data_IF_299731440246
#
_entry.id   IF_299731440246
#
_cell.length_a   1.000
_cell.length_b   1.000
_cell.length_c   1.000
_cell.angle_alpha   90.00
_cell.angle_beta   90.00
_cell.angle_gamma   90.00
#
_symmetry.space_group_name_H-M   'P 1'
#
loop_
_entity.id
_entity.type
_entity.pdbx_description
1 polymer ?
#
# COMPACT_ATOMS: atom_id res chain seq x y z
N UNK A 1 37.63 -7.65 -1.40
CA UNK A 1 36.85 -8.34 -0.85
C UNK A 1 35.31 -7.59 -0.84
N UNK A 2 34.34 -8.10 -0.36
CA UNK A 2 33.28 -8.65 -1.75
C UNK A 2 32.17 -7.44 -2.30
N UNK A 3 32.32 -7.35 -3.43
CA UNK A 3 30.88 -6.05 -3.73
C UNK A 3 29.78 -7.01 -4.22
N UNK A 4 28.78 -7.23 -3.07
CA UNK A 4 27.97 -7.35 -3.21
C UNK A 4 26.67 -6.67 -2.91
N UNK A 5 26.28 -5.57 -4.03
CA UNK A 5 25.73 -4.91 -4.44
C UNK A 5 24.06 -5.79 -4.76
N UNK A 6 23.51 -5.26 -3.59
CA UNK A 6 21.94 -6.08 -3.28
C UNK A 6 21.20 -5.76 -4.60
N UNK A 7 20.33 -6.64 -5.92
CA UNK A 7 19.63 -6.05 -6.61
C UNK A 7 18.02 -6.47 -5.65
N UNK A 8 17.78 -5.32 -4.95
CA UNK A 8 16.21 -5.57 -4.03
C UNK A 8 15.19 -5.67 -5.04
N UNK A 9 14.67 -6.66 -5.85
CA UNK A 9 13.96 -6.95 -6.84
C UNK A 9 12.38 -6.58 -6.19
N UNK A 10 12.58 -5.00 -5.95
CA UNK A 10 10.94 -5.07 -5.56
C UNK A 10 9.68 -4.11 -6.71
N UNK A 11 10.71 -4.43 -7.66
CA UNK A 11 9.69 -3.80 -8.70
C UNK A 11 8.62 -3.90 -9.47
N UNK A 12 7.77 -5.21 -9.14
CA UNK A 12 6.51 -5.75 -9.77
C UNK A 12 5.30 -5.68 -9.32
N UNK A 13 5.18 -5.22 -7.91
CA UNK A 13 3.67 -4.98 -7.05
C UNK A 13 3.73 -3.70 -6.56
N UNK A 14 4.41 -2.74 -6.15
CA UNK A 14 4.31 -1.22 -6.19
C UNK A 14 3.60 -0.57 -7.30
N UNK A 15 4.00 -1.11 -8.41
CA UNK A 15 3.87 -0.39 -9.57
C UNK A 15 2.10 -0.44 -10.30
N UNK A 16 1.70 -1.56 -9.63
CA UNK A 16 -0.16 -1.60 -9.68
C UNK A 16 -0.88 -0.67 -8.58
N UNK A 17 0.22 -0.31 -7.60
CA UNK A 17 -1.31 0.45 -6.48
C UNK A 17 -0.20 2.25 -6.51
N UNK A 18 0.98 2.29 -6.84
CA UNK A 18 1.06 3.56 -7.23
C UNK A 18 -0.20 3.90 -8.49
N UNK A 19 -0.22 3.04 -9.22
CA UNK A 19 -1.58 3.92 -10.37
C UNK A 19 -2.81 3.63 -9.80
N UNK A 20 -3.70 2.98 -8.68
CA UNK A 20 -4.82 3.29 -8.70
C UNK A 20 -4.74 4.17 -7.50
N UNK A 21 -5.80 5.03 -8.10
CA UNK A 21 -6.17 6.45 -7.22
C UNK A 21 -7.75 5.82 -6.65
N UNK A 22 -7.96 5.36 -5.10
CA UNK A 22 -9.41 5.01 -4.65
C UNK A 22 -10.47 6.11 -5.52
N UNK A 23 -11.52 5.30 -5.97
CA UNK A 23 -12.08 5.88 -7.14
C UNK A 23 -13.02 6.72 -6.27
N UNK A 24 -13.65 7.93 -7.21
CA UNK A 24 -14.46 8.76 -7.09
C UNK A 24 -15.45 8.72 -6.92
N UNK A 25 -16.06 8.21 -5.70
CA UNK A 25 -17.70 8.21 -5.82
C UNK A 25 -18.57 9.76 -5.97
N UNK A 26 -18.18 10.21 -6.29
CA UNK A 26 -19.20 11.36 -6.33
C UNK A 26 -20.29 11.63 -6.90
N UNK A 27 -20.30 10.15 -8.15
CA UNK A 27 -21.12 10.24 -9.12
C UNK A 27 -22.12 8.63 -9.14
N UNK A 28 -22.71 8.34 -7.42
CA UNK A 28 -23.21 7.91 -7.27
C UNK A 28 -24.38 8.39 -7.58
N UNK A 29 -25.56 7.35 -8.19
CA UNK A 29 -27.14 7.39 -8.64
C UNK A 29 -27.94 8.04 -7.55
N UNK A 30 -29.22 8.97 -7.44
CA UNK A 30 -29.56 9.04 -5.85
C UNK A 30 -30.40 8.18 -5.53
N UNK A 31 -30.61 7.00 -6.45
CA UNK A 31 -31.19 5.60 -6.17
C UNK A 31 -30.51 4.66 -5.84
N UNK A 32 -29.60 4.89 -5.50
CA UNK A 32 -28.39 4.32 -4.90
C UNK A 32 -27.91 4.79 -3.66
N UNK A 33 -28.26 5.82 -3.19
CA UNK A 33 -27.21 6.62 -2.15
C UNK A 33 -27.32 6.39 -0.63
N UNK A 34 -28.72 5.61 -0.37
CA UNK A 34 -28.46 4.91 0.80
C UNK A 34 -28.26 3.31 0.88
N UNK A 35 -28.09 2.58 -0.46
CA UNK A 35 -27.47 1.58 -0.47
C UNK A 35 -25.82 1.64 -0.79
N UNK A 36 -25.46 2.47 -1.02
CA UNK A 36 -24.01 3.03 -0.66
C UNK A 36 -23.43 3.93 0.14
N UNK A 37 -24.13 4.06 1.07
CA UNK A 37 -23.79 4.99 2.33
C UNK A 37 -22.37 5.13 2.53
N UNK A 38 -22.18 3.91 3.15
CA UNK A 38 -20.41 3.17 3.80
C UNK A 38 -19.49 3.23 2.94
N UNK A 39 -20.24 2.94 1.50
CA UNK A 39 -18.91 2.75 0.22
C UNK A 39 -18.69 4.25 0.27
N UNK A 40 -19.74 5.37 0.02
CA UNK A 40 -19.22 6.74 -0.09
C UNK A 40 -18.53 7.29 1.03
N UNK A 41 -18.98 7.08 2.14
CA UNK A 41 -18.41 7.65 3.27
C UNK A 41 -17.31 7.12 3.87
N UNK A 42 -16.76 5.70 3.72
CA UNK A 42 -15.58 5.25 3.71
C UNK A 42 -14.44 6.24 3.10
N UNK A 43 -14.61 5.68 1.39
CA UNK A 43 -13.74 6.53 0.12
C UNK A 43 -14.27 8.08 0.94
N UNK A 44 -14.75 8.86 1.33
CA UNK A 44 -14.54 10.02 1.59
C UNK A 44 -13.90 10.17 2.60
N UNK A 45 -13.73 9.79 3.77
CA UNK A 45 -13.17 10.21 4.90
C UNK A 45 -11.76 9.42 4.72
N UNK A 46 -11.32 8.27 3.95
CA UNK A 46 -9.94 8.03 3.36
C UNK A 46 -9.62 9.46 2.55
N UNK A 47 -9.88 10.10 1.68
CA UNK A 47 -9.65 11.58 0.86
C UNK A 47 -9.36 12.44 1.17
N UNK A 48 -9.95 12.38 2.68
CA UNK A 48 -10.19 13.39 3.52
C UNK A 48 -9.05 13.73 4.39
N UNK A 49 -8.67 12.60 4.89
CA UNK A 49 -7.56 12.04 5.63
C UNK A 49 -6.40 12.01 5.05
N UNK A 50 -6.18 11.37 3.97
CA UNK A 50 -4.72 11.08 3.50
C UNK A 50 -4.46 11.84 2.20
N UNK A 51 -3.34 12.44 1.73
CA UNK A 51 -3.12 13.25 0.53
C UNK A 51 -2.57 12.51 -0.48
N UNK A 52 -1.77 11.08 0.10
CA UNK A 52 -1.49 10.41 -0.98
C UNK A 52 -2.02 9.61 -2.20
N UNK A 53 -2.52 9.17 -2.60
CA UNK A 53 -3.37 8.79 -3.88
C UNK A 53 -3.11 6.73 -3.53
N UNK A 54 -1.60 6.53 -2.99
CA UNK A 54 -1.70 4.82 -2.03
C UNK A 54 -2.17 5.05 -0.90
N UNK A 55 -2.00 6.13 -0.12
CA UNK A 55 -2.47 5.91 1.14
C UNK A 55 -3.99 5.79 1.39
N UNK A 56 -4.88 6.84 0.40
CA UNK A 56 -6.23 7.07 0.49
C UNK A 56 -6.82 5.58 0.11
N UNK A 57 -6.01 5.01 -0.72
CA UNK A 57 -6.57 3.60 -1.73
C UNK A 57 -6.18 2.87 -0.75
N UNK A 58 -4.92 2.54 0.19
CA UNK A 58 -4.71 1.71 0.94
C UNK A 58 -5.90 1.88 2.14
N UNK A 59 -5.95 3.03 2.59
CA UNK A 59 -7.32 3.21 3.45
C UNK A 59 -8.14 2.89 3.00
N UNK A 60 -8.82 2.93 1.76
CA UNK A 60 -9.94 2.63 1.42
C UNK A 60 -10.27 0.98 1.61
N UNK A 61 -8.88 0.27 1.19
CA UNK A 61 -8.91 -1.35 0.85
C UNK A 61 -9.08 -1.86 2.69
N UNK A 62 -8.32 -0.79 3.63
CA UNK A 62 -8.23 -1.39 4.87
C UNK A 62 -9.85 -1.69 5.61
N UNK A 63 -10.38 -0.35 4.84
CA UNK A 63 -11.80 0.06 5.68
C UNK A 63 -12.64 -0.43 4.51
N UNK A 64 -12.86 -1.60 3.99
CA UNK A 64 -13.58 -1.56 2.16
C UNK A 64 -14.97 -2.22 2.83
N UNK A 65 -15.92 -1.06 2.33
CA UNK A 65 -17.07 -1.02 2.91
C UNK A 65 -17.86 -2.94 2.61
N UNK A 66 -18.60 -2.62 3.76
CA UNK A 66 -19.43 -3.74 4.03
C UNK A 66 -20.44 -3.93 3.01
N UNK A 67 -21.35 -2.62 2.59
CA UNK A 67 -22.12 -2.40 1.80
C UNK A 67 -21.79 -2.87 0.38
N UNK A 68 -20.37 -3.06 -0.03
CA UNK A 68 -20.23 -2.89 -1.02
C UNK A 68 -20.38 -3.20 -2.73
N UNK A 69 -20.86 -5.26 -1.90
CA UNK A 69 -21.80 -5.63 -2.82
C UNK A 69 -22.95 -5.24 -3.42
N UNK A 70 -23.94 -5.06 -2.47
CA UNK A 70 -25.36 -3.77 -2.72
C UNK A 70 -25.17 -3.09 -3.17
N UNK A 71 -24.28 -2.48 -3.44
CA UNK A 71 -24.10 -1.30 -3.98
C UNK A 71 -23.84 -1.00 -5.33
N UNK A 72 -22.95 -1.98 -5.64
CA UNK A 72 -22.23 -2.31 -6.71
C UNK A 72 -23.73 -3.17 -7.82
N UNK A 73 -24.85 -4.13 -7.03
CA UNK A 73 -26.22 -4.22 -7.64
C UNK A 73 -26.58 -3.58 -8.23
N UNK A 74 -26.91 -2.28 -7.09
CA UNK A 74 -27.66 -0.84 -7.39
C UNK A 74 -26.93 -0.49 -8.50
N UNK A 75 -25.96 0.23 -8.50
CA UNK A 75 -25.19 0.94 -9.20
C UNK A 75 -25.41 -0.14 -11.11
N UNK A 76 -24.88 -1.22 -10.86
CA UNK A 76 -25.86 -1.86 -12.29
C UNK A 76 -26.87 -1.38 -12.86
N UNK A 77 -27.83 -1.50 -11.93
CA UNK A 77 -29.07 -1.33 -11.62
C UNK A 77 -29.75 0.10 -12.61
N UNK A 78 -28.79 0.66 -12.50
CA UNK A 78 -29.07 2.49 -12.58
C UNK A 78 -28.19 3.15 -13.20
N UNK A 79 -27.54 3.04 -14.38
CA UNK A 79 -26.60 3.18 -15.73
C UNK A 79 -25.38 3.49 -15.04
N UNK A 80 -25.20 2.83 -14.28
CA UNK A 80 -23.42 2.61 -13.31
C UNK A 80 -22.77 1.82 -13.76
N UNK A 81 -22.66 0.97 -14.39
CA UNK A 81 -22.35 -0.25 -14.27
C UNK A 81 -20.49 -0.52 -14.42
N UNK A 82 -19.76 1.16 -14.95
CA UNK A 82 -18.80 1.16 -14.86
C UNK A 82 -18.13 1.27 -12.99
N UNK A 83 -18.95 1.81 -13.05
CA UNK A 83 -18.91 2.34 -11.03
C UNK A 83 -19.12 0.63 -10.10
N UNK A 84 -20.29 0.12 -10.72
CA UNK A 84 -20.28 -1.25 -10.46
C UNK A 84 -19.31 -1.98 -10.04
N UNK A 85 -18.83 -2.35 -11.59
CA UNK A 85 -17.47 -3.14 -12.18
C UNK A 85 -16.40 -2.72 -11.38
N UNK A 86 -15.68 -1.12 -11.13
CA UNK A 86 -14.98 -1.20 -10.33
C UNK A 86 -14.84 -1.60 -8.91
N UNK A 87 -15.95 -1.16 -8.25
CA UNK A 87 -16.64 -1.28 -6.66
C UNK A 87 -16.61 -3.26 -6.81
N UNK A 88 -17.02 -3.71 -7.84
CA UNK A 88 -16.24 -5.68 -7.70
C UNK A 88 -15.40 -5.76 -7.64
N UNK A 89 -14.45 -5.26 -8.77
CA UNK A 89 -12.75 -5.85 -8.39
C UNK A 89 -11.99 -5.33 -7.82
N UNK A 90 -12.45 -4.10 -7.00
CA UNK A 90 -11.62 -3.67 -5.79
C UNK A 90 -12.14 -4.65 -4.13
N UNK A 91 -13.04 -5.22 -4.42
CA UNK A 91 -13.60 -6.74 -3.19
C UNK A 91 -12.80 -7.53 -3.09
N UNK A 92 -12.09 -8.40 -4.94
CA UNK A 92 -10.65 -8.64 -4.62
C UNK A 92 -9.81 -8.39 -4.57
N UNK A 93 -8.87 -7.25 -5.41
CA UNK A 93 -8.12 -6.49 -5.49
C UNK A 93 -7.47 -6.09 -3.91
N UNK A 94 -8.36 -5.56 -3.41
CA UNK A 94 -8.02 -5.17 -1.40
C UNK A 94 -7.32 -5.98 -0.62
N UNK A 95 -7.98 -7.21 -0.68
CA UNK A 95 -7.53 -8.35 0.37
C UNK A 95 -5.93 -9.22 -0.50
N UNK A 96 -6.05 -9.05 -1.87
CA UNK A 96 -4.93 -9.13 -2.67
C UNK A 96 -3.67 -8.25 -1.98
N UNK A 97 -3.84 -6.80 -2.52
CA UNK A 97 -3.13 -5.94 -2.28
C UNK A 97 -2.40 -5.96 -0.56
N UNK A 98 -3.45 -6.06 0.50
CA UNK A 98 -2.81 -6.17 1.75
C UNK A 98 -2.18 -7.62 2.01
N UNK A 99 -2.75 -8.48 1.46
CA UNK A 99 -1.53 -9.92 1.62
C UNK A 99 -0.40 -9.67 0.89
N UNK A 100 -0.18 -9.01 -0.47
CA UNK A 100 1.26 -9.06 -1.00
C UNK A 100 2.08 -7.57 -0.45
N UNK A 101 1.53 -6.93 0.66
CA UNK A 101 1.99 -5.87 1.53
C UNK A 101 2.33 -4.63 0.33
N UNK A 102 1.80 -4.40 0.01
CA UNK A 102 1.52 -3.19 -1.84
C UNK A 102 1.64 -1.89 -0.63
N UNK A 103 1.25 -1.71 -0.35
CA UNK A 103 1.13 -0.17 0.63
C UNK A 103 2.23 -0.11 1.48
N UNK A 104 2.58 -0.87 1.89
CA UNK A 104 3.89 -0.77 2.90
C UNK A 104 5.15 -0.90 1.88
N UNK A 105 4.99 -1.53 1.02
CA UNK A 105 6.18 -1.38 -0.43
C UNK A 105 5.83 -0.36 -1.52
N UNK A 106 5.36 0.74 -0.92
CA UNK A 106 4.59 1.56 -1.65
C UNK A 106 5.81 3.23 -1.47
N UNK A 107 6.93 3.06 -1.61
CA UNK A 107 7.86 4.19 -1.68
C UNK A 107 8.45 4.34 -2.65
N UNK A 108 9.09 5.48 -2.51
CA UNK A 108 10.40 5.59 -3.50
C UNK A 108 11.51 5.09 -3.44
N UNK A 109 12.14 4.08 -4.20
CA UNK A 109 13.51 3.61 -4.12
C UNK A 109 14.63 4.45 -4.69
N UNK A 110 15.56 4.22 -3.84
CA UNK A 110 17.08 4.61 -4.39
C UNK A 110 17.53 4.23 -5.49
N UNK A 111 18.29 4.53 -6.01
CA UNK A 111 19.11 4.14 -7.32
C UNK A 111 20.22 2.67 -6.32
N UNK A 112 20.35 2.23 -7.09
CA UNK A 112 21.45 0.62 -6.65
C UNK A 112 22.64 1.42 -6.38
N UNK A 113 23.31 2.44 -6.80
CA UNK A 113 24.80 3.01 -6.91
C UNK A 113 24.65 4.40 -5.83
N UNK A 114 23.12 4.46 -5.76
CA UNK A 114 23.29 5.85 -4.34
C UNK A 114 23.42 5.06 -3.07
N UNK A 115 24.56 4.58 -2.47
CA UNK A 115 24.50 4.00 -1.24
C UNK A 115 24.10 5.26 0.27
N UNK A 116 24.55 6.48 -0.22
CA UNK A 116 23.55 7.46 0.68
C UNK A 116 22.37 7.38 1.26
N UNK A 117 21.69 7.36 0.07
CA UNK A 117 20.29 6.92 -0.40
C UNK A 117 19.94 5.63 0.47
N UNK A 118 20.20 4.67 -0.15
CA UNK A 118 20.05 3.18 0.62
C UNK A 118 20.23 3.44 2.07
N UNK A 119 21.25 3.64 2.69
CA UNK A 119 21.66 3.38 3.95
C UNK A 119 21.04 4.93 4.97
N UNK A 120 20.09 5.80 4.47
CA UNK A 120 19.20 7.32 5.33
C UNK A 120 18.06 6.16 5.78
N UNK A 121 18.14 6.84 6.84
CA UNK A 121 17.06 6.57 7.85
C UNK A 121 15.52 6.55 7.23
N UNK A 122 15.13 6.62 6.34
CA UNK A 122 13.77 7.25 6.06
C UNK A 122 13.90 5.59 4.79
N UNK A 123 14.76 5.54 4.11
CA UNK A 123 14.68 4.48 2.81
C UNK A 123 14.82 2.94 3.93
N UNK A 124 15.57 2.67 5.16
CA UNK A 124 15.81 1.63 5.98
C UNK A 124 14.63 1.93 6.58
N UNK A 125 13.81 2.48 7.13
CA UNK A 125 12.52 2.19 7.43
C UNK A 125 11.30 1.84 6.78
N UNK A 126 11.59 2.44 5.58
CA UNK A 126 10.35 1.83 4.35
C UNK A 126 10.78 0.37 3.67
N UNK A 127 11.73 0.72 3.92
CA UNK A 127 12.60 -1.34 3.89
C UNK A 127 11.78 -2.31 4.34
N UNK A 128 11.86 -1.44 5.81
CA UNK A 128 12.05 -2.49 7.34
C UNK A 128 10.60 -3.14 6.96
N UNK A 129 9.80 -1.96 7.13
CA UNK A 129 8.09 -1.88 6.82
C UNK A 129 7.99 -2.74 5.46
N UNK A 130 8.42 -2.83 4.45
CA UNK A 130 7.72 -4.11 3.36
C UNK A 130 7.91 -5.03 3.72
N UNK A 131 9.24 -4.98 4.31
CA UNK A 131 10.49 -6.49 4.73
C UNK A 131 9.54 -7.20 5.54
N UNK A 132 9.29 -6.67 6.82
CA UNK A 132 8.15 -6.68 7.51
C UNK A 132 7.27 -7.56 7.56
N UNK A 133 6.00 -6.59 6.69
CA UNK A 133 5.20 -7.73 6.22
C UNK A 133 4.93 -8.33 5.61
N UNK A 134 6.08 -8.65 4.15
CA UNK A 134 6.02 -9.67 3.56
C UNK A 134 6.69 -10.90 3.96
N UNK A 135 7.48 -10.65 4.92
CA UNK A 135 7.95 -12.02 5.92
C UNK A 135 6.46 -11.88 6.59
N UNK A 136 5.81 -11.66 6.85
CA UNK A 136 4.68 -12.41 8.38
C UNK A 136 3.35 -12.71 7.19
N UNK A 137 3.12 -12.32 5.52
CA UNK A 137 2.51 -12.65 4.75
C UNK A 137 2.78 -14.08 3.93
N UNK A 138 4.03 -14.45 4.35
CA UNK A 138 5.37 -15.09 3.31
C UNK A 138 5.61 -15.35 1.81
N UNK A 139 5.46 -13.71 1.47
CA UNK A 139 5.57 -13.27 0.83
C UNK A 139 6.98 -13.42 0.37
N UNK A 140 7.55 -14.98 -0.16
CA UNK A 140 8.90 -15.57 0.04
C UNK A 140 9.92 -14.74 -1.51
N UNK A 141 9.28 -14.57 -2.14
CA UNK A 141 9.40 -13.81 -3.72
C UNK A 141 9.93 -12.39 -3.69
N UNK A 142 9.64 -12.09 -2.34
CA UNK A 142 9.50 -10.52 -1.82
C UNK A 142 10.66 -9.98 -1.21
N UNK A 143 10.94 -8.84 -1.05
CA UNK A 143 12.02 -8.31 -0.18
C UNK A 143 11.69 -8.92 1.64
N UNK A 144 12.79 -9.72 2.22
CA UNK A 144 12.48 -10.58 3.27
C UNK A 144 13.10 -9.37 4.45
N UNK A 145 12.45 -9.78 5.84
CA UNK A 145 13.02 -8.84 7.43
C UNK A 145 15.04 -9.46 6.89
N UNK A 146 15.42 -10.77 6.48
CA UNK A 146 16.58 -11.09 6.39
C UNK A 146 17.74 -10.20 5.16
N UNK A 147 16.83 -9.70 4.49
CA UNK A 147 17.35 -8.51 3.29
C UNK A 147 17.49 -7.21 4.00
N UNK A 148 16.62 -6.79 4.66
CA UNK A 148 16.54 -5.57 5.39
C UNK A 148 17.95 -5.89 6.50
N UNK A 149 17.51 -7.03 7.47
CA UNK A 149 19.16 -6.98 8.15
C UNK A 149 20.38 -6.77 7.69
N UNK A 150 20.57 -7.55 6.58
CA UNK A 150 21.59 -7.82 5.30
C UNK A 150 22.06 -6.43 4.85
N UNK A 151 21.25 -6.01 5.04
CA UNK A 151 21.67 -3.92 3.95
C UNK A 151 22.02 -3.45 5.21
N UNK A 152 20.96 -3.61 6.59
CA UNK A 152 21.08 -2.60 7.96
C UNK A 152 22.65 -3.04 7.68
N UNK A 153 23.26 -4.32 8.26
CA UNK A 153 24.77 -4.62 8.75
C UNK A 153 25.29 -4.07 7.96
N UNK A 154 25.37 -4.03 6.33
CA UNK A 154 25.98 -3.32 5.49
C UNK A 154 26.36 -1.78 5.20
N UNK A 155 25.31 -1.41 6.22
CA UNK A 155 25.12 0.10 6.04
C UNK A 155 25.90 0.82 8.03
N UNK A 156 25.30 -0.14 8.64
CA UNK A 156 26.37 -0.26 10.09
C UNK A 156 27.55 -0.13 9.38
N UNK A 157 28.30 -1.23 9.03
CA UNK A 157 29.76 -1.42 8.58
C UNK A 157 30.70 -0.49 7.69
N UNK A 158 29.51 0.63 7.26
CA UNK A 158 29.75 1.82 6.23
C UNK A 158 29.86 3.14 7.15
N UNK A 159 29.81 2.68 7.99
CA UNK A 159 29.65 3.73 9.18
C UNK A 159 28.51 5.01 8.97
N UNK A 160 26.93 4.53 7.98
CA UNK A 160 26.25 5.26 7.83
C UNK A 160 25.49 4.81 9.53
N UNK A 161 25.06 6.25 10.29
CA UNK A 161 24.35 6.09 11.78
C UNK A 161 23.05 5.82 11.60
N UNK A 162 22.46 6.26 10.81
CA UNK A 162 21.15 5.76 10.19
C UNK A 162 20.74 4.60 10.53
N UNK A 163 21.38 3.45 10.31
CA UNK A 163 21.68 2.00 10.76
C UNK A 163 21.60 1.50 11.85
N UNK A 164 21.86 2.45 12.86
CA UNK A 164 22.19 2.08 14.13
C UNK A 164 20.70 2.38 14.85
N UNK A 165 19.74 2.93 13.77
CA UNK A 165 18.19 3.61 14.64
C UNK A 165 17.54 2.01 14.95
N UNK A 166 16.37 2.60 15.58
CA UNK A 166 15.49 1.29 15.58
C UNK A 166 14.17 1.94 14.42
N UNK A 167 13.84 0.91 14.18
CA UNK A 167 12.78 0.55 12.95
C UNK A 167 11.68 0.32 13.57
N UNK A 168 10.53 0.32 13.18
CA UNK A 168 9.26 0.28 13.52
C UNK A 168 8.16 0.34 11.93
N UNK A 169 7.34 -1.23 11.98
CA UNK A 169 6.76 -0.89 11.35
C UNK A 169 5.10 0.04 11.11
N UNK A 170 4.87 0.95 10.04
CA UNK A 170 3.79 1.46 10.00
C UNK A 170 2.62 0.60 9.72
N UNK A 171 1.37 1.07 10.37
CA UNK A 171 0.09 -0.01 10.56
C UNK A 171 -0.82 1.00 9.19
N UNK A 172 -1.34 0.01 8.05
CA UNK A 172 -1.87 0.00 7.04
C UNK A 172 -3.18 1.19 7.56
N UNK A 173 -2.91 2.44 6.53
CA UNK A 173 -4.16 3.42 7.11
C UNK A 173 -5.73 3.01 6.94
N UNK A 174 -6.11 3.97 7.77
CA UNK A 174 -7.44 3.71 8.88
C UNK A 174 -8.10 5.04 8.91
N UNK A 175 -9.60 5.00 8.72
CA UNK A 175 -10.51 5.62 9.09
C UNK A 175 -10.08 5.70 10.63
N UNK A 176 -9.66 7.17 10.44
CA UNK A 176 -9.75 7.67 12.37
C UNK A 176 -11.95 8.36 12.81
N UNK A 177 -12.06 7.22 13.68
CA UNK A 177 -13.45 7.20 13.96
C UNK A 177 -13.59 8.19 15.07
#
# INVERSE_FOLDING_TARGET
MSKILFIAATAAFAVVVKGQSAPNWQYIPSACADTCSKTVESAYLCETTYTSNTDVYGCFCNNYPTDASDCATCLTSNDAAALASLLTSTQTACPTAISQCSFECAFDTCDSSDISCQCGADYLENIYNCASCNTANGNTAATQISDFNSLQESCSNQNYTDADGTFTTKALPTINT
#
